data_IF_868251290172
#
_entry.id   IF_868251290172
#
_cell.length_a   1.000
_cell.length_b   1.000
_cell.length_c   1.000
_cell.angle_alpha   90.00
_cell.angle_beta   90.00
_cell.angle_gamma   90.00
#
_symmetry.space_group_name_H-M   'P 1'
#
loop_
_entity.id
_entity.type
_entity.pdbx_description
1 polymer ?
#
# COMPACT_ATOMS: atom_id res chain seq x y z
N UNK A 1 0.39 3.18 14.87
CA UNK A 1 0.58 4.38 14.28
C UNK A 1 0.57 4.35 12.48
N UNK A 2 1.91 3.98 12.59
CA UNK A 2 2.31 3.72 10.88
C UNK A 2 2.09 2.68 10.21
N UNK A 3 1.59 1.61 11.13
CA UNK A 3 0.26 0.78 10.16
C UNK A 3 -0.80 1.29 9.49
N UNK A 4 -1.88 1.85 10.36
CA UNK A 4 -3.09 2.79 10.08
C UNK A 4 -2.47 4.08 8.75
N UNK A 5 -1.38 4.51 8.51
CA UNK A 5 -0.55 5.02 7.88
C UNK A 5 -0.44 4.63 6.79
N UNK A 6 0.03 3.22 6.75
CA UNK A 6 0.37 2.73 5.43
C UNK A 6 -1.28 1.73 5.04
N UNK A 7 -1.60 1.61 5.83
CA UNK A 7 -2.56 0.75 5.12
C UNK A 7 -4.10 1.87 4.40
N UNK A 8 -3.67 2.99 4.64
CA UNK A 8 -4.69 4.46 4.03
C UNK A 8 -3.98 4.77 3.13
N UNK A 9 -2.25 4.33 3.12
CA UNK A 9 -1.54 5.12 1.48
C UNK A 9 -1.97 4.09 0.70
N UNK A 10 -1.91 2.44 0.99
CA UNK A 10 -1.83 1.45 0.07
C UNK A 10 -3.41 1.79 -0.65
N UNK A 11 -4.38 2.35 -0.06
CA UNK A 11 -5.92 2.72 -1.01
C UNK A 11 -5.30 3.87 -1.83
N UNK A 12 -4.95 5.03 -1.92
CA UNK A 12 -4.52 5.76 -2.71
C UNK A 12 -3.53 5.47 -3.69
N UNK A 13 -2.30 4.29 -3.27
CA UNK A 13 -1.31 4.03 -4.18
C UNK A 13 -2.50 3.82 -5.66
N UNK A 14 -3.62 3.18 -5.06
CA UNK A 14 -4.30 2.15 -6.20
C UNK A 14 -5.11 3.44 -7.55
N UNK A 15 -4.67 4.53 -7.11
CA UNK A 15 -4.75 5.52 -7.89
C UNK A 15 -3.45 6.15 -8.30
N UNK A 16 -3.23 5.22 -9.89
CA UNK A 16 -2.12 5.67 -10.06
C UNK A 16 -1.57 7.11 -10.48
N UNK A 17 -2.57 8.43 -10.62
CA UNK A 17 -2.57 9.32 -11.20
C UNK A 17 -1.94 10.04 -10.13
N UNK A 18 -1.81 9.68 -8.81
CA UNK A 18 -1.51 10.57 -7.83
C UNK A 18 -0.22 10.51 -7.47
N UNK A 19 0.83 11.12 -7.01
CA UNK A 19 2.19 10.94 -7.01
C UNK A 19 2.41 10.22 -5.88
N UNK A 20 3.15 9.48 -5.90
CA UNK A 20 4.10 8.87 -4.77
C UNK A 20 4.48 9.42 -3.59
N UNK A 21 5.21 11.08 -4.08
CA UNK A 21 5.94 11.48 -2.65
C UNK A 21 4.21 12.56 -2.30
N UNK A 22 3.27 12.70 -3.01
CA UNK A 22 2.21 13.06 -2.35
C UNK A 22 1.02 11.93 -1.61
N UNK A 23 1.15 10.43 -1.71
CA UNK A 23 0.15 9.85 -1.24
C UNK A 23 0.88 10.01 0.24
N UNK A 24 2.53 9.72 0.39
CA UNK A 24 3.29 10.28 1.42
C UNK A 24 3.16 11.35 2.21
N UNK A 25 2.67 12.29 2.33
CA UNK A 25 2.33 13.67 3.09
C UNK A 25 1.04 13.50 3.14
N UNK A 26 -0.17 13.12 2.33
CA UNK A 26 -1.29 12.61 2.79
C UNK A 26 -1.28 11.10 3.84
N UNK A 27 -0.45 10.90 4.07
CA UNK A 27 -0.77 9.51 4.77
C UNK A 27 0.01 10.46 6.34
N UNK A 28 0.69 11.56 6.36
CA UNK A 28 1.26 12.11 7.19
C UNK A 28 2.61 11.94 7.72
N UNK A 29 3.60 11.04 6.63
CA UNK A 29 4.46 10.66 6.56
C UNK A 29 5.75 12.37 6.68
N UNK A 30 6.68 12.64 7.48
CA UNK A 30 7.55 13.77 7.08
C UNK A 30 8.21 13.90 6.05
N UNK A 31 8.60 12.70 4.94
CA UNK A 31 9.63 12.42 4.17
C UNK A 31 9.03 10.90 3.68
N UNK A 32 9.45 11.18 1.88
CA UNK A 32 9.40 10.13 1.19
C UNK A 32 10.28 8.75 1.56
N UNK A 33 11.52 9.53 1.88
CA UNK A 33 11.96 8.23 2.34
C UNK A 33 11.66 7.60 3.53
N UNK A 34 11.34 7.95 4.77
CA UNK A 34 10.42 7.15 5.98
C UNK A 34 9.50 6.57 5.68
N UNK A 35 8.69 7.16 4.51
CA UNK A 35 7.48 6.43 3.67
C UNK A 35 7.87 5.36 3.25
N UNK A 36 8.75 4.81 2.17
CA UNK A 36 9.49 4.09 1.37
C UNK A 36 10.01 3.26 2.37
N UNK A 37 10.55 3.49 3.54
CA UNK A 37 11.13 1.91 4.45
C UNK A 37 9.99 1.26 5.07
N UNK A 38 9.03 2.32 5.61
CA UNK A 38 7.98 2.16 6.87
C UNK A 38 7.08 1.38 5.46
N UNK A 39 6.84 1.78 4.33
CA UNK A 39 5.63 1.02 3.34
C UNK A 39 6.38 -0.63 2.91
N UNK A 40 7.80 -0.57 2.90
CA UNK A 40 8.48 -1.69 2.57
C UNK A 40 9.00 -2.68 3.31
N UNK A 41 8.86 -1.90 4.71
CA UNK A 41 9.27 -3.17 6.07
C UNK A 41 7.99 -3.67 6.47
N UNK A 42 6.46 -2.85 6.07
CA UNK A 42 5.02 -3.40 6.10
C UNK A 42 4.04 -4.27 5.41
N UNK A 43 5.13 -4.14 4.36
CA UNK A 43 4.13 -4.61 3.11
C UNK A 43 4.74 -5.66 2.48
N UNK A 44 6.33 -5.28 2.49
CA UNK A 44 6.96 -6.64 1.56
C UNK A 44 7.68 -6.08 0.48
N UNK A 45 6.99 -4.48 -0.08
CA UNK A 45 7.05 -4.41 -1.15
C UNK A 45 7.10 -2.67 -1.44
N UNK A 46 7.51 -2.20 -2.48
CA UNK A 46 7.91 -0.49 -2.51
C UNK A 46 6.55 -0.18 -2.57
N UNK A 47 6.36 1.18 -2.89
CA UNK A 47 5.32 1.09 -2.98
C UNK A 47 4.97 1.60 -4.37
N UNK A 48 6.12 1.98 -4.94
CA UNK A 48 5.88 1.96 -6.78
C UNK A 48 5.81 0.67 -7.20
N UNK A 49 6.52 -0.82 -6.57
CA UNK A 49 6.16 -2.40 -6.18
C UNK A 49 5.07 -2.34 -6.30
N UNK A 50 4.00 -1.61 -5.16
CA UNK A 50 2.86 -1.96 -4.74
C UNK A 50 2.06 -1.59 -6.17
N UNK A 51 2.14 -0.03 -6.53
CA UNK A 51 1.85 0.83 -7.57
C UNK A 51 1.45 0.02 -8.67
N UNK A 52 2.92 -0.49 -9.14
CA UNK A 52 2.78 -1.46 -10.31
C UNK A 52 2.19 -2.85 -10.60
N UNK A 53 2.05 -3.34 -9.27
CA UNK A 53 0.97 -4.62 -9.31
C UNK A 53 -0.20 -4.20 -9.25
N UNK A 54 -1.01 -3.66 -8.46
CA UNK A 54 -2.31 -3.58 -8.11
C UNK A 54 -2.91 -1.87 -8.84
N UNK A 55 -2.38 -0.89 -9.68
CA UNK A 55 -2.98 0.31 -9.90
C UNK A 55 -3.00 -0.21 -11.62
N UNK A 56 -4.11 -0.16 -11.98
CA UNK A 56 -4.36 -0.61 -13.50
C UNK A 56 -4.80 -1.95 -13.58
N UNK A 57 -6.27 -2.06 -14.31
CA UNK A 57 -7.02 -3.44 -14.28
C UNK A 57 -7.06 -4.87 -13.64
N UNK A 58 -6.11 -5.09 -12.46
CA UNK A 58 -5.98 -5.82 -11.39
C UNK A 58 -6.38 -5.44 -10.33
N UNK A 59 -7.44 -4.66 -10.28
CA UNK A 59 -8.12 -4.41 -8.64
C UNK A 59 -8.88 -5.65 -8.19
N UNK A 60 -9.58 -6.47 -8.93
CA UNK A 60 -10.10 -7.98 -8.45
C UNK A 60 -9.40 -8.76 -7.52
N UNK A 61 -7.75 -9.03 -7.83
CA UNK A 61 -7.07 -9.61 -7.69
C UNK A 61 -6.77 -9.26 -5.92
N UNK A 62 -6.43 -8.01 -6.01
CA UNK A 62 -6.82 -7.88 -4.61
C UNK A 62 -7.19 -8.22 -3.24
N UNK A 63 -8.61 -7.62 -3.67
CA UNK A 63 -9.82 -7.90 -3.30
C UNK A 63 -9.85 -9.66 -2.84
N UNK A 64 -9.97 -9.90 -3.43
CA UNK A 64 -10.15 -11.71 -3.73
C UNK A 64 -9.25 -12.41 -2.23
N UNK A 65 -7.65 -12.32 -2.89
CA UNK A 65 -6.61 -12.72 -2.34
C UNK A 65 -6.71 -12.27 -0.56
N UNK A 66 -6.60 -11.19 -0.28
CA UNK A 66 -6.72 -10.55 1.14
C UNK A 66 -8.02 -11.24 1.93
N UNK A 67 -9.04 -11.48 1.46
CA UNK A 67 -10.21 -12.49 1.84
C UNK A 67 -9.24 -13.78 2.29
N UNK A 68 -9.12 -14.47 1.51
CA UNK A 68 -8.49 -15.85 1.41
C UNK A 68 -7.32 -15.94 2.37
N UNK A 69 -6.30 -14.92 2.70
CA UNK A 69 -5.17 -15.14 3.41
C UNK A 69 -5.67 -14.70 4.76
N UNK A 70 -7.01 -13.71 5.32
CA UNK A 70 -7.22 -13.70 6.58
C UNK A 70 -8.08 -14.87 7.47
N UNK A 71 -8.58 -15.74 6.71
CA UNK A 71 -9.26 -16.96 6.84
C UNK A 71 -8.07 -18.49 6.94
N UNK A 72 -7.26 -18.33 6.19
CA UNK A 72 -5.82 -19.00 6.47
C UNK A 72 -4.74 -18.91 7.76
N UNK A 73 -5.24 -17.61 8.22
CA UNK A 73 -4.00 -17.56 9.48
C UNK A 73 -4.80 -17.70 11.05
N UNK A 74 -6.04 -18.59 10.61
CA UNK A 74 -7.18 -18.51 11.50
C UNK A 74 -6.85 -20.35 11.56
N UNK A 75 -6.43 -21.01 11.32
CA UNK A 75 -6.10 -22.54 11.13
C UNK A 75 -5.02 -22.80 11.86
#
# INVERSE_FOLDING_TARGET
LNSLRVDKSRKILLNAEIPITTVALECGFGSIRTFNRVFAGLTGVTPSGFRRRWSGDNYIDYFENDFQRADDERR
#
